data_IF_428608868130
#
_entry.id   IF_428608868130
#
_cell.length_a   1.000
_cell.length_b   1.000
_cell.length_c   1.000
_cell.angle_alpha   90.00
_cell.angle_beta   90.00
_cell.angle_gamma   90.00
#
_symmetry.space_group_name_H-M   'P 1'
#
loop_
_entity.id
_entity.type
_entity.pdbx_description
1 polymer ?
#
# COMPACT_ATOMS: atom_id res chain seq x y z
N UNK A 1 -11.94 4.96 10.83
CA UNK A 1 -12.08 4.59 9.18
C UNK A 1 -12.42 2.90 8.98
N UNK A 2 -12.52 2.32 7.88
CA UNK A 2 -12.43 1.12 7.91
C UNK A 2 -12.26 0.78 6.08
N UNK A 3 -11.24 -0.14 5.97
CA UNK A 3 -11.20 -0.63 4.42
C UNK A 3 -11.32 -2.25 4.57
N UNK A 4 -11.69 -2.99 3.72
CA UNK A 4 -11.69 -4.17 3.50
C UNK A 4 -10.61 -4.66 2.80
N UNK A 5 -10.25 -6.22 3.25
CA UNK A 5 -9.08 -6.87 2.60
C UNK A 5 -10.03 -7.75 1.61
N UNK A 6 -9.09 -8.27 0.60
CA UNK A 6 -9.54 -9.55 -0.22
C UNK A 6 -9.93 -10.53 0.19
N UNK A 7 -9.09 -10.80 1.43
CA UNK A 7 -9.13 -12.36 2.24
C UNK A 7 -10.82 -12.25 3.37
N UNK A 8 -11.07 -11.03 3.21
CA UNK A 8 -12.43 -10.91 4.29
C UNK A 8 -12.21 -10.35 5.44
N UNK A 9 -11.08 -9.83 5.92
CA UNK A 9 -10.80 -8.96 7.21
C UNK A 9 -11.18 -7.58 6.78
N UNK A 10 -11.49 -6.38 7.75
CA UNK A 10 -12.01 -5.10 7.95
C UNK A 10 -10.38 -4.72 8.28
N UNK A 11 -9.63 -3.62 7.77
CA UNK A 11 -8.90 -3.17 9.14
C UNK A 11 -9.52 -2.16 9.58
N UNK A 12 -9.63 -1.69 10.72
CA UNK A 12 -10.00 -0.62 11.66
C UNK A 12 -9.32 0.34 12.34
N UNK A 13 -9.30 1.50 11.92
CA UNK A 13 -8.07 2.90 12.84
C UNK A 13 -9.56 3.78 13.26
N UNK A 14 -9.07 3.70 14.62
CA UNK A 14 -10.04 4.68 15.38
C UNK A 14 -9.19 6.25 15.34
N UNK A 15 -9.55 7.19 14.82
CA UNK A 15 -8.98 8.59 14.92
C UNK A 15 -9.92 8.77 15.45
N UNK A 16 -9.19 9.44 16.87
CA UNK A 16 -9.75 10.57 18.07
C UNK A 16 -9.67 11.65 17.28
N UNK A 17 -10.85 12.38 17.93
CA UNK A 17 -11.10 13.52 16.88
C UNK A 17 -10.98 14.78 18.09
N UNK A 18 -10.77 14.58 19.14
CA UNK A 18 -10.14 15.62 20.35
C UNK A 18 -8.77 16.26 20.22
N UNK A 19 -8.63 17.67 20.36
CA UNK A 19 -7.14 18.56 20.32
C UNK A 19 -6.31 17.32 21.52
N UNK A 20 -6.81 17.11 22.90
CA UNK A 20 -6.07 16.63 23.49
C UNK A 20 -5.75 14.94 23.42
N UNK A 21 -6.53 14.30 22.33
CA UNK A 21 -6.33 12.85 22.23
C UNK A 21 -5.01 12.73 22.09
N UNK A 22 -4.44 11.13 22.26
CA UNK A 22 -3.23 10.77 22.43
C UNK A 22 -2.66 10.59 21.02
N UNK A 23 -1.75 10.97 20.94
CA UNK A 23 -0.68 11.21 19.77
C UNK A 23 -0.77 9.48 18.91
N UNK A 24 -1.66 8.90 18.99
CA UNK A 24 -1.39 7.30 18.30
C UNK A 24 -3.07 7.10 18.19
N UNK A 25 -3.34 6.51 17.09
CA UNK A 25 -4.48 6.38 16.62
C UNK A 25 -4.88 4.60 16.64
N UNK A 26 -5.74 3.67 17.48
CA UNK A 26 -5.85 2.23 17.87
C UNK A 26 -5.78 2.22 15.54
N UNK A 27 -5.27 0.72 15.71
CA UNK A 27 -5.56 -0.33 14.76
C UNK A 27 -5.60 -1.48 15.03
N UNK A 28 -6.51 -2.17 14.13
CA UNK A 28 -6.67 -3.64 14.17
C UNK A 28 -7.11 -4.46 13.33
N UNK A 29 -6.91 -5.20 12.60
CA UNK A 29 -7.46 -5.89 12.00
C UNK A 29 -9.28 -6.79 12.42
N UNK A 30 -10.22 -6.76 11.98
CA UNK A 30 -11.45 -8.00 12.00
C UNK A 30 -11.61 -8.18 11.56
N UNK A 31 -12.36 -9.28 11.99
CA UNK A 31 -12.61 -11.00 10.98
C UNK A 31 -14.41 -10.82 11.23
N UNK A 32 -15.45 -10.24 10.62
CA UNK A 32 -16.61 -10.09 10.69
C UNK A 32 -17.50 -11.30 10.89
N UNK A 33 -16.79 -12.44 9.84
CA UNK A 33 -17.31 -13.74 9.92
C UNK A 33 -16.91 -14.85 11.05
N UNK A 34 -16.04 -14.28 12.25
CA UNK A 34 -15.48 -15.17 12.98
C UNK A 34 -15.79 -14.40 14.37
N UNK A 35 -15.56 -12.88 14.31
CA UNK A 35 -15.39 -12.13 15.39
C UNK A 35 -14.39 -11.91 15.81
N UNK A 36 -12.93 -12.36 14.64
CA UNK A 36 -11.44 -12.29 15.65
C UNK A 36 -11.12 -10.64 15.05
N UNK A 37 -10.55 -10.66 16.36
CA UNK A 37 -9.52 -9.51 16.26
C UNK A 37 -8.05 -9.21 16.03
N UNK A 38 -7.18 -8.98 15.47
CA UNK A 38 -5.62 -9.02 15.32
C UNK A 38 -5.03 -7.41 15.51
N UNK A 39 -4.83 -6.98 16.77
CA UNK A 39 -4.33 -6.09 17.06
C UNK A 39 -3.03 -5.50 16.36
N UNK A 40 -2.98 -4.45 15.82
CA UNK A 40 -1.52 -3.92 15.08
C UNK A 40 -1.61 -2.91 15.44
N UNK A 41 0.30 -2.00 15.48
CA UNK A 41 0.30 -1.08 15.57
C UNK A 41 -0.25 0.11 16.12
N UNK A 42 -0.38 1.15 16.92
CA UNK A 42 -0.87 2.44 16.91
C UNK A 42 0.03 2.97 15.45
N UNK A 43 -1.73 4.28 14.96
CA UNK A 43 -0.86 5.10 14.00
C UNK A 43 -0.47 6.21 14.36
N UNK A 44 0.77 6.76 14.54
CA UNK A 44 1.18 8.44 14.91
C UNK A 44 0.35 9.36 14.29
N UNK A 45 0.07 10.51 14.76
CA UNK A 45 -0.31 11.95 14.18
C UNK A 45 0.55 12.04 12.86
N UNK A 46 2.28 11.77 12.73
CA UNK A 46 2.65 11.90 11.70
C UNK A 46 2.29 11.23 10.13
N UNK A 47 2.21 9.92 10.58
CA UNK A 47 1.37 9.20 9.47
C UNK A 47 -0.16 9.09 9.95
N UNK A 48 -0.68 10.52 9.16
CA UNK A 48 -2.08 10.96 8.75
C UNK A 48 -2.80 9.46 7.68
N UNK A 49 -3.25 8.92 7.74
CA UNK A 49 -3.91 7.98 7.06
C UNK A 49 -4.85 8.44 6.03
N UNK A 50 -4.83 8.57 4.72
CA UNK A 50 -5.90 9.05 3.98
C UNK A 50 -6.85 8.49 3.60
N UNK A 51 -8.72 8.63 3.82
CA UNK A 51 -9.91 8.08 3.66
C UNK A 51 -9.42 7.34 2.05
N UNK A 52 -8.98 7.62 1.03
CA UNK A 52 -8.92 7.26 -0.27
C UNK A 52 -8.08 6.19 -0.10
N UNK A 53 -7.83 5.14 0.80
CA UNK A 53 -6.89 3.71 0.44
C UNK A 53 -7.72 2.95 0.11
N UNK A 54 -6.91 1.50 -0.78
CA UNK A 54 -7.02 0.55 -0.67
C UNK A 54 -6.41 -0.46 0.91
N UNK A 55 -7.04 -1.74 1.14
CA UNK A 55 -5.79 -2.31 1.75
C UNK A 55 -6.35 -3.77 1.71
N UNK A 56 -4.54 -3.87 1.89
CA UNK A 56 -3.70 -5.28 1.03
C UNK A 56 -3.49 -5.85 2.22
N UNK A 57 -3.52 -7.31 2.25
CA UNK A 57 -2.32 -8.30 2.94
C UNK A 57 -1.41 -8.80 2.40
N UNK A 58 -0.36 -9.11 2.61
CA UNK A 58 1.12 -9.87 1.85
C UNK A 58 0.72 -10.74 2.06
N UNK A 59 -0.32 -11.45 3.09
CA UNK A 59 -0.89 -13.32 2.99
C UNK A 59 -1.98 -13.48 3.00
N UNK A 60 -2.80 -14.59 2.48
CA UNK A 60 -3.39 -15.20 2.92
C UNK A 60 -4.23 -14.94 4.31
N UNK A 61 -3.31 -15.54 4.91
CA UNK A 61 -3.67 -15.96 6.50
C UNK A 61 -3.15 -14.58 7.02
N UNK A 62 -3.98 -13.77 7.76
CA UNK A 62 -3.31 -12.68 8.48
C UNK A 62 -2.68 -13.11 9.83
N UNK A 63 -2.81 -14.17 10.33
CA UNK A 63 -1.94 -14.67 11.52
C UNK A 63 -0.78 -14.69 10.95
N UNK A 64 0.11 -14.97 9.67
CA UNK A 64 0.76 -15.07 9.75
C UNK A 64 1.90 -15.06 9.85
N UNK A 65 3.40 -14.70 10.14
CA UNK A 65 4.44 -14.11 11.20
C UNK A 65 5.18 -13.32 9.98
N UNK A 66 4.99 -13.49 8.92
CA UNK A 66 5.04 -12.91 8.11
C UNK A 66 4.26 -11.74 7.30
N UNK A 67 3.17 -12.00 7.86
CA UNK A 67 1.71 -11.41 7.17
C UNK A 67 2.02 -9.55 7.45
N UNK A 68 2.30 -8.74 6.14
CA UNK A 68 2.20 -7.08 5.95
C UNK A 68 0.82 -6.41 5.68
N UNK A 69 0.28 -5.75 6.41
CA UNK A 69 -0.89 -5.02 5.91
C UNK A 69 -0.42 -4.03 5.13
N UNK A 70 -0.71 -3.46 4.17
CA UNK A 70 -0.44 -2.44 3.26
C UNK A 70 -1.68 -1.66 2.51
N UNK A 71 -1.88 -0.19 2.88
CA UNK A 71 -2.48 0.46 2.59
C UNK A 71 -1.38 1.55 1.62
N UNK A 72 -3.12 1.12 0.12
CA UNK A 72 -2.35 2.30 -1.11
C UNK A 72 -3.03 3.29 -0.81
N UNK A 73 -2.35 4.31 -1.51
CA UNK A 73 -3.32 5.70 -1.81
C UNK A 73 -3.89 5.20 -3.11
N UNK A 74 -4.98 6.22 -3.40
CA UNK A 74 -5.91 5.36 -4.97
C UNK A 74 -4.85 6.36 -5.83
N UNK A 75 -4.50 7.66 -5.48
CA UNK A 75 -4.38 8.56 -6.38
C UNK A 75 -3.03 8.85 -6.43
N UNK A 76 -2.48 9.14 -5.09
CA UNK A 76 -1.23 9.51 -4.93
C UNK A 76 -0.38 8.57 -4.64
N UNK A 77 0.84 8.31 -5.28
CA UNK A 77 1.93 7.46 -5.02
C UNK A 77 2.40 7.22 -3.97
N UNK A 78 1.50 6.97 -2.43
CA UNK A 78 1.91 7.01 -1.36
C UNK A 78 1.38 5.38 -0.52
N UNK A 79 2.17 4.96 0.22
CA UNK A 79 1.56 3.67 0.60
C UNK A 79 1.95 3.76 1.93
N UNK A 80 1.21 2.97 2.95
CA UNK A 80 1.29 2.58 4.72
C UNK A 80 1.56 1.23 5.02
N UNK A 81 2.58 0.96 5.15
CA UNK A 81 2.64 -0.47 5.93
C UNK A 81 2.80 -1.11 7.22
N UNK A 82 2.69 -2.10 8.07
CA UNK A 82 3.15 -2.47 9.03
C UNK A 82 2.94 -4.35 9.09
N UNK A 83 3.32 -5.21 9.98
CA UNK A 83 3.19 -6.10 10.41
C UNK A 83 2.21 -6.63 11.24
N UNK A 84 1.43 -7.89 11.38
CA UNK A 84 0.27 -8.13 12.25
C UNK A 84 0.86 -8.74 12.89
N UNK A 85 2.14 -8.89 13.48
CA UNK A 85 2.29 -9.88 14.43
C UNK A 85 2.34 -9.43 15.88
N UNK A 86 1.41 -10.02 16.67
CA UNK A 86 1.39 -9.21 17.88
C UNK A 86 2.75 -9.39 19.21
N UNK A 87 3.51 -8.49 19.50
CA UNK A 87 4.38 -8.16 20.31
C UNK A 87 5.24 -6.52 20.12
N UNK A 88 4.98 -5.98 21.37
CA UNK A 88 5.24 -4.80 21.59
C UNK A 88 6.42 -3.99 20.95
N UNK A 89 7.02 -4.85 19.98
CA UNK A 89 8.41 -3.81 19.23
C UNK A 89 8.94 -4.51 18.21
N UNK A 90 7.90 -5.22 17.06
CA UNK A 90 8.27 -5.41 15.52
C UNK A 90 7.29 -4.74 14.94
N UNK A 91 7.84 -2.98 14.62
CA UNK A 91 7.14 -2.57 13.79
C UNK A 91 6.18 -1.14 13.99
N UNK A 92 6.74 -0.09 13.67
CA UNK A 92 5.61 1.10 13.90
C UNK A 92 5.39 0.99 12.50
N UNK A 93 3.78 1.59 11.82
CA UNK A 93 3.31 1.99 10.48
C UNK A 93 4.97 2.74 10.10
N UNK A 94 5.10 2.59 8.63
CA UNK A 94 5.89 3.33 7.96
C UNK A 94 5.25 3.63 7.12
N UNK A 95 5.79 4.56 6.16
CA UNK A 95 5.55 5.91 5.26
C UNK A 95 6.11 5.20 3.85
N UNK A 96 5.64 5.14 2.78
CA UNK A 96 6.81 5.13 1.61
C UNK A 96 5.99 5.51 0.20
N UNK A 97 6.54 6.24 -0.40
CA UNK A 97 6.17 7.52 -1.22
C UNK A 97 6.98 6.66 -2.67
N UNK A 98 6.38 6.23 -3.22
CA UNK A 98 7.20 5.32 -4.49
C UNK A 98 7.17 6.34 -5.73
N UNK A 99 7.58 6.61 -7.13
CA UNK A 99 8.02 7.33 -8.12
C UNK A 99 6.79 6.16 -9.09
N UNK A 100 6.03 6.53 -9.54
CA UNK A 100 5.62 5.43 -10.38
C UNK A 100 6.31 6.25 -11.60
N UNK A 101 7.27 5.54 -12.15
CA UNK A 101 8.03 6.55 -13.21
C UNK A 101 7.68 7.41 -14.21
N UNK A 102 8.01 8.56 -14.35
CA UNK A 102 7.20 9.16 -15.66
C UNK A 102 7.64 8.32 -16.52
N UNK A 103 6.43 7.71 -16.95
CA UNK A 103 6.08 7.33 -18.52
C UNK A 103 5.73 8.49 -19.50
N UNK A 104 6.83 9.26 -19.77
CA UNK A 104 7.09 10.27 -20.21
C UNK A 104 8.23 9.21 -21.15
N UNK A 105 6.67 8.73 -22.46
CA UNK A 105 7.46 8.44 -23.76
C UNK A 105 8.52 8.55 -23.83
N UNK A 106 9.32 8.40 -24.04
CA UNK A 106 11.26 8.96 -24.42
C UNK A 106 10.93 7.95 -25.61
N UNK A 107 10.14 8.73 -26.34
CA UNK A 107 11.03 8.89 -28.21
C UNK A 107 12.39 9.65 -28.11
N UNK A 108 13.79 9.32 -27.47
CA UNK A 108 14.63 9.97 -27.73
C UNK A 108 16.03 8.85 -27.41
N UNK A 109 16.21 8.60 -28.57
CA UNK A 109 17.27 7.55 -28.42
C UNK A 109 18.78 7.95 -27.51
N UNK A 110 19.03 6.93 -26.61
CA UNK A 110 20.26 7.43 -25.77
C UNK A 110 21.44 7.02 -25.94
N UNK A 111 22.82 7.69 -26.02
CA UNK A 111 23.51 7.50 -26.04
C UNK A 111 24.60 6.93 -25.02
N UNK A 112 25.34 5.89 -25.26
CA UNK A 112 26.66 5.33 -24.74
C UNK A 112 27.36 5.31 -25.62
N UNK A 113 28.69 6.10 -24.43
CA UNK A 113 29.98 6.22 -25.15
C UNK A 113 29.96 7.08 -26.38
N UNK A 114 29.11 7.79 -26.77
CA UNK A 114 29.12 8.72 -28.00
C UNK A 114 28.51 8.04 -28.96
N UNK A 115 27.70 6.63 -28.77
CA UNK A 115 27.32 6.25 -29.84
C UNK A 115 25.50 6.45 -29.78
N UNK A 116 24.90 6.65 -30.66
CA UNK A 116 23.06 6.88 -30.38
C UNK A 116 22.77 5.42 -30.38
N UNK A 117 22.14 5.02 -29.73
CA UNK A 117 20.95 3.84 -30.26
C UNK A 117 19.98 4.19 -29.81
N UNK A 118 19.24 3.44 -31.61
CA UNK A 118 18.16 3.27 -31.59
C UNK A 118 16.94 2.31 -30.98
N UNK A 119 16.27 2.36 -30.18
CA UNK A 119 15.10 1.25 -29.87
C UNK A 119 14.45 1.25 -31.14
N UNK A 120 14.13 -0.02 -32.05
CA UNK A 120 13.08 0.01 -32.75
C UNK A 120 11.91 -0.58 -32.10
N UNK A 121 11.02 0.70 -32.37
CA UNK A 121 9.72 0.19 -31.85
C UNK A 121 9.56 -1.16 -33.37
N UNK A 122 9.14 -2.53 -32.92
CA UNK A 122 8.64 -3.64 -33.74
C UNK A 122 7.12 -2.78 -34.34
N UNK A 123 6.92 -3.03 -35.83
CA UNK A 123 5.74 -2.25 -35.84
C UNK A 123 4.52 -3.43 -35.34
N UNK A 124 3.13 -2.82 -35.67
CA UNK A 124 2.24 -3.46 -34.59
C UNK A 124 1.70 -4.48 -35.79
N UNK A 125 1.57 -5.71 -35.12
CA UNK A 125 0.93 -6.85 -36.44
C UNK A 125 0.11 -6.67 -37.24
N UNK A 126 -0.01 -6.65 -38.30
CA UNK A 126 -1.06 -6.02 -39.44
C UNK A 126 -2.66 -7.40 -38.77
N UNK A 127 -3.23 -6.36 -38.82
CA UNK A 127 -4.77 -6.68 -38.86
C UNK A 127 -5.75 -7.47 -39.66
N UNK A 128 -5.88 -8.44 -38.47
CA UNK A 128 -6.56 -9.68 -39.40
C UNK A 128 -7.64 -9.36 -39.82
N UNK A 129 -8.22 -9.96 -41.17
CA UNK A 129 -9.31 -8.99 -42.01
C UNK A 129 -10.03 -10.71 -42.02
N UNK A 130 -11.21 -10.05 -41.41
CA UNK A 130 -12.06 -11.22 -41.18
C UNK A 130 -13.39 -11.23 -42.79
#
# INVERSE_FOLDING_TARGET
MSWTTPQGWMLIIIKSAADDAPSSSPAFLWNPLTGDKLSLPNISKEHDIPQQCKCLLSHKDPTHHACVVVLFHRTEPDMWCCRVVAGVAYGSWRRYTYNIGDSAEQDGGGTIDGVPFAVARLPPPAPTRS
#
